data_IF_126082043470
#
_entry.id   IF_126082043470
#
_cell.length_a   1.000
_cell.length_b   1.000
_cell.length_c   1.000
_cell.angle_alpha   90.00
_cell.angle_beta   90.00
_cell.angle_gamma   90.00
#
_symmetry.space_group_name_H-M   'P 1'
#
loop_
_entity.id
_entity.type
_entity.pdbx_description
1 polymer ?
#
# COMPACT_ATOMS: atom_id res chain seq x y z
N UNK A 1 21.79 -9.22 32.31
CA UNK A 1 20.60 -7.86 32.06
C UNK A 1 21.42 -7.36 31.60
N UNK A 2 21.63 -7.34 30.39
CA UNK A 2 21.51 -5.93 29.20
C UNK A 2 20.87 -6.25 28.31
N UNK A 3 19.74 -5.41 28.12
CA UNK A 3 19.32 -5.15 26.74
C UNK A 3 19.69 -4.10 25.70
N UNK A 4 20.23 -4.78 24.04
CA UNK A 4 20.62 -4.50 23.43
C UNK A 4 19.62 -4.21 22.15
N UNK A 5 18.55 -2.61 22.21
CA UNK A 5 17.96 -1.91 21.88
C UNK A 5 18.82 -1.58 20.23
N UNK A 6 18.26 -2.63 19.04
CA UNK A 6 18.99 -2.29 18.28
C UNK A 6 17.64 -1.67 17.55
N UNK A 7 17.19 -0.28 17.40
CA UNK A 7 17.06 0.78 16.27
C UNK A 7 16.11 0.46 14.96
N UNK A 8 14.67 -0.35 15.05
CA UNK A 8 13.89 -0.12 13.79
C UNK A 8 14.56 1.16 12.90
N UNK A 9 14.44 1.43 11.66
CA UNK A 9 14.44 2.57 11.10
C UNK A 9 13.26 3.46 11.30
N UNK A 10 13.06 4.52 11.58
CA UNK A 10 11.81 5.27 11.86
C UNK A 10 11.12 4.87 10.06
N UNK A 11 10.70 3.87 10.13
CA UNK A 11 9.56 3.86 8.71
C UNK A 11 8.39 4.89 9.48
N UNK A 12 8.39 5.75 8.62
CA UNK A 12 7.41 6.70 8.86
C UNK A 12 5.82 5.94 8.52
N UNK A 13 5.16 5.64 9.42
CA UNK A 13 4.06 4.83 9.39
C UNK A 13 3.05 5.02 7.66
N UNK A 14 3.49 3.97 6.96
CA UNK A 14 2.75 4.63 5.51
C UNK A 14 1.48 5.04 5.81
N UNK A 15 1.62 6.18 5.19
CA UNK A 15 0.02 6.77 5.05
C UNK A 15 -1.31 5.88 4.62
N UNK A 16 -2.39 6.05 5.53
CA UNK A 16 -3.36 5.08 4.75
C UNK A 16 -3.92 4.92 3.28
N UNK A 17 -3.47 5.94 2.51
CA UNK A 17 -3.33 6.07 1.23
C UNK A 17 -2.24 5.07 0.46
N UNK A 18 -1.13 4.95 0.95
CA UNK A 18 -0.03 4.12 0.39
C UNK A 18 0.16 2.86 0.78
N UNK A 19 -0.60 2.89 2.25
CA UNK A 19 -0.87 1.13 2.11
C UNK A 19 -1.86 0.42 1.66
N UNK A 20 -3.11 1.34 0.99
CA UNK A 20 -4.16 1.03 0.26
C UNK A 20 -3.35 0.71 -1.53
N UNK A 21 -3.01 1.60 -1.66
CA UNK A 21 -2.11 1.51 -3.25
C UNK A 21 -1.17 0.27 -3.05
N UNK A 22 -0.59 -0.46 -1.92
CA UNK A 22 0.55 -1.37 -1.99
C UNK A 22 -0.53 -2.51 -2.01
N UNK A 23 -1.99 -2.50 -1.25
CA UNK A 23 -2.69 -3.95 -1.28
C UNK A 23 -3.49 -3.87 -2.90
N UNK A 24 -3.91 -2.61 -3.52
CA UNK A 24 -4.69 -2.82 -4.44
C UNK A 24 -3.97 -3.43 -5.81
N UNK A 25 -2.09 -3.04 -5.45
CA UNK A 25 -1.41 -3.75 -6.42
C UNK A 25 -0.77 -5.22 -6.10
N UNK A 26 -1.08 -5.85 -4.84
CA UNK A 26 -0.88 -6.98 -4.03
C UNK A 26 -1.79 -7.77 -4.65
N UNK A 27 -3.62 -7.16 -4.66
CA UNK A 27 -4.76 -7.51 -5.49
C UNK A 27 -4.78 -7.87 -6.72
N UNK A 28 -4.78 -6.78 -7.76
CA UNK A 28 -3.88 -6.84 -9.17
C UNK A 28 -3.14 -7.68 -9.26
N UNK A 29 -1.89 -7.98 -9.13
CA UNK A 29 -0.67 -9.12 -9.20
C UNK A 29 -1.37 -10.46 -9.16
N UNK A 30 -2.35 -11.12 -8.53
CA UNK A 30 -3.25 -12.25 -8.26
C UNK A 30 -1.69 -12.99 -7.06
N UNK A 31 -1.38 -12.11 -6.18
CA UNK A 31 -0.04 -13.09 -5.35
C UNK A 31 -1.06 -13.11 -4.08
N UNK A 32 -2.10 -12.66 -3.20
CA UNK A 32 -2.62 -13.17 -2.25
C UNK A 32 -4.04 -12.77 -1.95
N UNK A 33 -4.82 -13.58 -0.68
CA UNK A 33 -6.22 -13.73 -0.49
C UNK A 33 -6.45 -11.96 -0.05
N UNK A 34 -8.01 -11.45 -0.27
CA UNK A 34 -8.25 -10.35 0.01
C UNK A 34 -8.12 -9.85 1.20
N UNK A 35 -8.92 -10.62 2.33
CA UNK A 35 -8.50 -10.90 3.50
C UNK A 35 -7.19 -10.53 4.32
N UNK A 36 -6.17 -11.26 3.53
CA UNK A 36 -5.03 -11.38 4.57
C UNK A 36 -4.30 -9.77 4.04
N UNK A 37 -4.37 -9.55 2.64
CA UNK A 37 -3.58 -8.25 2.36
C UNK A 37 -4.25 -7.25 2.95
N UNK A 38 -5.35 -6.85 3.18
CA UNK A 38 -6.23 -6.04 4.08
C UNK A 38 -5.29 -5.65 5.34
N UNK A 39 -4.97 -7.12 6.07
CA UNK A 39 -4.77 -7.13 7.90
C UNK A 39 -3.17 -6.92 7.99
N UNK A 40 -2.62 -7.17 6.59
CA UNK A 40 -0.70 -7.02 6.73
C UNK A 40 -0.59 -5.68 6.42
N UNK A 41 -1.66 -4.78 5.33
CA UNK A 41 -1.30 -3.27 5.26
C UNK A 41 -1.91 -2.72 6.52
N UNK A 42 -2.76 -3.46 6.90
CA UNK A 42 -3.63 -2.33 8.56
C UNK A 42 -4.43 -1.40 7.20
N UNK A 43 -5.09 -2.12 6.60
CA UNK A 43 -6.38 -0.86 6.31
C UNK A 43 -7.60 -1.87 6.14
N UNK A 44 -8.92 -1.15 5.89
CA UNK A 44 -10.17 -1.35 5.78
C UNK A 44 -10.86 -1.85 3.91
N UNK A 45 -11.74 -2.73 3.61
CA UNK A 45 -12.15 -2.24 2.30
C UNK A 45 -12.66 -1.34 1.79
N UNK A 46 -13.08 -0.21 2.91
CA UNK A 46 -13.54 1.11 2.44
C UNK A 46 -12.15 1.81 2.31
N UNK A 47 -11.25 1.46 2.80
CA UNK A 47 -9.63 2.39 2.49
C UNK A 47 -9.52 1.66 0.89
N UNK A 48 -10.02 0.83 0.55
CA UNK A 48 -9.43 0.34 -0.57
C UNK A 48 -10.41 0.70 -2.03
N UNK A 49 -11.56 1.31 -1.50
CA UNK A 49 -12.67 1.90 -2.09
C UNK A 49 -12.34 3.42 -2.26
N UNK A 50 -12.10 3.87 -0.91
CA UNK A 50 -11.49 5.52 -1.14
C UNK A 50 -10.10 5.71 -1.76
N UNK A 51 -9.62 5.01 -2.10
CA UNK A 51 -8.07 4.78 -2.91
C UNK A 51 -7.74 4.69 -3.93
N UNK A 52 -8.94 3.62 -4.80
CA UNK A 52 -9.04 2.68 -5.87
C UNK A 52 -8.48 4.02 -7.24
N UNK A 53 -9.83 5.09 -6.80
CA UNK A 53 -9.95 5.91 -8.31
C UNK A 53 -8.79 6.43 -8.06
N UNK A 54 -8.02 6.90 -7.43
CA UNK A 54 -6.83 7.77 -7.31
C UNK A 54 -5.29 6.71 -7.64
N UNK A 55 -5.40 5.71 -7.23
CA UNK A 55 -4.28 4.67 -7.29
C UNK A 55 -4.67 4.04 -9.21
N UNK A 56 -5.82 4.33 -9.38
CA UNK A 56 -6.06 4.03 -10.82
C UNK A 56 -5.71 5.14 -11.91
N UNK A 57 -5.75 6.59 -11.68
CA UNK A 57 -5.20 7.58 -11.73
C UNK A 57 -3.75 7.36 -12.35
N UNK A 58 -3.43 7.05 -11.20
CA UNK A 58 -1.30 6.57 -11.01
C UNK A 58 -1.20 5.79 -11.98
N UNK A 59 -1.75 4.54 -12.08
CA UNK A 59 -1.25 3.47 -13.37
C UNK A 59 -1.43 4.08 -14.90
N UNK A 60 -2.87 4.65 -14.82
CA UNK A 60 -2.89 5.41 -16.35
C UNK A 60 -2.42 6.69 -16.76
N UNK A 61 -1.46 7.04 -16.15
CA UNK A 61 -0.70 8.42 -16.49
C UNK A 61 0.10 7.73 -17.09
N UNK A 62 -0.45 8.30 -18.41
CA UNK A 62 0.32 7.88 -19.53
C UNK A 62 2.07 8.25 -19.77
N UNK A 63 3.00 7.26 -19.78
CA UNK A 63 4.56 7.69 -19.43
C UNK A 63 4.67 7.88 -20.57
N UNK A 64 4.96 10.02 -20.05
CA UNK A 64 4.89 10.73 -20.80
C UNK A 64 4.76 10.33 -22.75
N UNK A 65 3.80 11.36 -23.22
CA UNK A 65 3.56 11.78 -23.93
C UNK A 65 4.88 12.71 -24.15
N UNK A 66 5.66 11.94 -24.82
CA UNK A 66 7.26 12.66 -25.61
C UNK A 66 6.86 13.96 -26.12
N UNK A 67 7.51 15.45 -25.21
CA UNK A 67 7.58 16.49 -26.11
C UNK A 67 9.08 16.67 -26.03
#
# INVERSE_FOLDING_TARGET
MTAAGTTSPPFSPLSRQHRAWIALYSLDSYHRKREEVLRINDITEEDLQEFEESWLKLRCRPAGVLR
#
